data_IF_084939255361
#
_entry.id   IF_084939255361
#
_cell.length_a   1.000
_cell.length_b   1.000
_cell.length_c   1.000
_cell.angle_alpha   90.00
_cell.angle_beta   90.00
_cell.angle_gamma   90.00
#
_symmetry.space_group_name_H-M   'P 1'
#
loop_
_entity.id
_entity.type
_entity.pdbx_description
1 polymer ?
#
# COMPACT_ATOMS: atom_id res chain seq x y z
N UNK A 1 -16.34 -22.86 -5.06
CA UNK A 1 -16.68 -22.07 -4.25
C UNK A 1 -17.61 -21.30 -3.39
N UNK A 2 -16.51 -20.01 -2.47
CA UNK A 2 -17.06 -19.50 -1.16
C UNK A 2 -18.46 -18.91 -1.14
N UNK A 3 -19.20 -18.42 -2.78
CA UNK A 3 -20.23 -18.33 -2.71
C UNK A 3 -20.53 -16.44 -3.52
N UNK A 4 -21.13 -15.77 -2.51
CA UNK A 4 -21.17 -14.31 -3.14
C UNK A 4 -19.90 -13.86 -2.43
N UNK A 5 -19.74 -12.29 -3.20
CA UNK A 5 -17.88 -12.18 -2.74
C UNK A 5 -18.69 -10.46 -2.93
N UNK A 6 -18.12 -9.83 -1.87
CA UNK A 6 -18.05 -8.55 -1.61
C UNK A 6 -17.27 -7.75 -1.97
N UNK A 7 -16.63 -7.07 -3.06
CA UNK A 7 -15.13 -6.29 -2.87
C UNK A 7 -15.31 -5.35 -2.72
N UNK A 8 -14.36 -4.50 -2.07
CA UNK A 8 -14.09 -2.83 -1.71
C UNK A 8 -12.72 -2.37 -2.25
N UNK A 9 -12.79 -1.88 -2.92
CA UNK A 9 -11.03 -1.09 -4.03
C UNK A 9 -11.00 0.19 -3.18
N UNK A 10 -10.12 0.95 -3.22
CA UNK A 10 -9.34 2.22 -3.17
C UNK A 10 -9.06 2.57 -4.51
N UNK A 11 -9.15 3.98 -4.02
CA UNK A 11 -8.60 4.97 -4.98
C UNK A 11 -7.54 5.14 -5.82
N UNK A 12 -6.12 4.76 -5.09
CA UNK A 12 -5.08 4.81 -5.60
C UNK A 12 -4.14 3.32 -6.43
N UNK A 13 -5.04 2.59 -6.79
CA UNK A 13 -5.36 2.28 -8.31
C UNK A 13 -6.08 1.45 -8.46
N UNK A 14 -6.89 2.25 -9.05
CA UNK A 14 -8.47 1.50 -9.46
C UNK A 14 -8.50 0.12 -10.38
N UNK A 15 -7.89 0.78 -10.99
CA UNK A 15 -7.72 -0.36 -12.07
C UNK A 15 -7.45 -2.12 -11.72
N UNK A 16 -5.96 -1.65 -11.04
CA UNK A 16 -5.11 -2.77 -10.84
C UNK A 16 -5.57 -3.77 -9.46
N UNK A 17 -6.33 -2.89 -8.77
CA UNK A 17 -6.58 -3.24 -7.57
C UNK A 17 -8.46 -4.60 -7.70
N UNK A 18 -9.10 -3.73 -8.87
CA UNK A 18 -9.74 -4.58 -9.29
C UNK A 18 -9.36 -5.75 -9.94
N UNK A 19 -8.20 -5.86 -10.98
CA UNK A 19 -7.96 -6.97 -11.82
C UNK A 19 -7.47 -8.18 -10.30
N UNK A 20 -6.71 -7.60 -9.27
CA UNK A 20 -6.41 -8.16 -8.53
C UNK A 20 -7.05 -9.19 -7.29
N UNK A 21 -8.30 -8.65 -7.26
CA UNK A 21 -9.96 -9.27 -6.96
C UNK A 21 -10.40 -9.92 -7.97
N UNK A 22 -10.52 -9.64 -9.20
CA UNK A 22 -11.78 -10.10 -10.01
C UNK A 22 -10.60 -11.21 -10.73
N UNK A 23 -9.77 -11.14 -10.70
CA UNK A 23 -8.82 -12.83 -11.43
C UNK A 23 -9.22 -13.72 -10.49
N UNK A 24 -8.80 -14.18 -9.22
CA UNK A 24 -9.08 -15.15 -8.65
C UNK A 24 -10.80 -15.44 -8.10
N UNK A 25 -11.40 -14.44 -8.11
CA UNK A 25 -12.75 -14.61 -7.94
C UNK A 25 -13.27 -15.29 -9.03
N UNK A 26 -13.39 -14.89 -9.34
CA UNK A 26 -13.98 -15.14 -10.83
C UNK A 26 -13.69 -16.76 -11.54
N UNK A 27 -12.14 -17.21 -11.35
CA UNK A 27 -11.52 -18.39 -11.75
C UNK A 27 -11.80 -19.23 -10.32
N UNK A 28 -12.19 -19.08 -9.08
CA UNK A 28 -12.70 -19.71 -8.20
C UNK A 28 -14.47 -20.05 -8.40
N UNK A 29 -14.95 -19.49 -9.70
CA UNK A 29 -16.46 -19.64 -9.88
C UNK A 29 -17.67 -18.82 -8.73
N UNK A 30 -17.42 -17.90 -8.22
CA UNK A 30 -18.10 -17.05 -7.26
C UNK A 30 -18.61 -15.92 -8.16
N UNK A 31 -19.88 -15.48 -7.43
CA UNK A 31 -19.87 -14.26 -7.94
C UNK A 31 -19.80 -12.89 -7.02
N UNK A 32 -19.97 -11.96 -7.73
CA UNK A 32 -19.28 -10.46 -6.93
C UNK A 32 -19.92 -9.05 -7.75
N UNK A 33 -20.10 -8.92 -6.31
CA UNK A 33 -20.31 -6.98 -6.20
C UNK A 33 -19.20 -6.31 -5.59
N UNK A 34 -18.98 -5.91 -6.48
CA UNK A 34 -17.49 -4.65 -6.78
C UNK A 34 -18.34 -3.27 -6.56
N UNK A 35 -17.22 -2.85 -5.22
CA UNK A 35 -17.43 -1.64 -5.18
C UNK A 35 -16.31 -0.33 -5.24
N UNK A 36 -16.57 0.04 -6.33
CA UNK A 36 -14.69 0.95 -6.32
C UNK A 36 -15.19 2.05 -5.85
N UNK A 37 -14.03 2.95 -5.47
CA UNK A 37 -13.69 4.24 -5.06
C UNK A 37 -14.89 5.00 -5.31
N UNK A 38 -15.26 6.02 -4.70
CA UNK A 38 -16.20 7.49 -5.23
C UNK A 38 -15.31 8.44 -6.30
N UNK A 39 -13.94 8.58 -6.06
CA UNK A 39 -13.00 8.94 -6.31
C UNK A 39 -12.61 8.92 -8.12
N UNK A 40 -12.55 7.16 -8.22
CA UNK A 40 -11.96 6.50 -9.51
C UNK A 40 -12.97 5.44 -9.87
N UNK A 41 -13.94 5.61 -9.99
CA UNK A 41 -14.88 4.28 -10.21
C UNK A 41 -14.77 4.08 -11.70
N UNK A 42 -14.85 4.76 -12.54
CA UNK A 42 -14.84 5.12 -14.40
C UNK A 42 -14.39 3.78 -14.44
N UNK A 43 -13.15 3.40 -14.47
CA UNK A 43 -12.19 2.23 -14.90
C UNK A 43 -12.76 1.06 -14.30
N UNK A 44 -13.51 0.91 -13.18
CA UNK A 44 -14.13 -0.30 -12.64
C UNK A 44 -15.27 -0.82 -13.75
N UNK A 45 -16.33 0.55 -13.76
CA UNK A 45 -16.93 0.25 -14.78
C UNK A 45 -16.88 -0.11 -16.03
N UNK A 46 -15.92 0.58 -16.97
CA UNK A 46 -15.45 0.18 -18.05
C UNK A 46 -15.01 -1.29 -18.12
N UNK A 47 -14.39 -1.88 -17.33
CA UNK A 47 -13.71 -3.07 -17.22
C UNK A 47 -14.78 -4.25 -16.66
N UNK A 48 -16.28 -4.02 -15.96
CA UNK A 48 -17.44 -4.72 -16.15
C UNK A 48 -17.84 -4.72 -17.41
N UNK A 49 -18.24 -3.63 -18.11
CA UNK A 49 -18.54 -3.62 -19.63
C UNK A 49 -17.60 -4.56 -20.62
N UNK A 50 -16.76 -4.76 -20.54
CA UNK A 50 -15.39 -5.25 -20.89
C UNK A 50 -15.73 -6.70 -20.85
N UNK A 51 -15.80 -7.01 -19.33
CA UNK A 51 -16.23 -8.31 -19.19
C UNK A 51 -17.31 -9.15 -20.03
N UNK A 52 -18.20 -8.23 -20.10
CA UNK A 52 -19.69 -8.70 -20.25
C UNK A 52 -19.71 -8.94 -21.61
N UNK A 53 -18.96 -7.78 -22.56
CA UNK A 53 -18.54 -8.04 -24.06
C UNK A 53 -17.86 -8.88 -24.49
N UNK A 54 -16.86 -9.89 -23.10
CA UNK A 54 -15.93 -11.01 -23.54
C UNK A 54 -17.06 -12.09 -23.24
N UNK A 55 -18.39 -11.85 -22.80
CA UNK A 55 -18.71 -12.94 -23.18
C UNK A 55 -18.90 -13.82 -21.46
N UNK A 56 -18.82 -12.64 -20.60
CA UNK A 56 -18.88 -13.02 -18.76
C UNK A 56 -20.33 -13.24 -18.48
N UNK A 57 -20.86 -13.78 -18.04
CA UNK A 57 -22.61 -14.37 -17.64
C UNK A 57 -23.12 -13.31 -17.36
N UNK A 58 -24.29 -12.84 -17.36
CA UNK A 58 -25.10 -11.24 -16.61
C UNK A 58 -25.43 -11.59 -15.47
N UNK A 59 -24.79 -10.76 -14.38
CA UNK A 59 -25.12 -11.05 -12.51
C UNK A 59 -24.04 -11.84 -12.39
N UNK A 60 -22.83 -12.18 -13.12
CA UNK A 60 -21.21 -13.18 -12.43
C UNK A 60 -20.40 -12.00 -11.86
N UNK A 61 -21.10 -10.67 -12.64
CA UNK A 61 -20.26 -9.71 -11.98
C UNK A 61 -21.34 -8.24 -11.78
N UNK A 62 -21.36 -7.96 -10.79
CA UNK A 62 -22.05 -6.41 -10.82
C UNK A 62 -20.73 -5.17 -10.21
N UNK A 63 -21.29 -3.93 -10.64
CA UNK A 63 -19.69 -2.81 -10.13
C UNK A 63 -21.45 -2.22 -9.57
N UNK A 64 -21.20 -1.45 -8.37
CA UNK A 64 -22.12 -0.59 -7.81
C UNK A 64 -21.15 0.70 -7.29
N UNK A 65 -21.55 2.39 -7.69
CA UNK A 65 -21.49 3.27 -7.11
C UNK A 65 -21.75 3.84 -5.72
N UNK A 66 -21.05 4.54 -5.35
CA UNK A 66 -21.36 5.08 -3.92
C UNK A 66 -20.77 5.41 -2.86
N UNK A 67 -20.89 6.34 -1.88
CA UNK A 67 -20.33 6.48 -0.95
C UNK A 67 -19.78 5.16 -0.10
N UNK A 68 -18.55 4.98 0.90
CA UNK A 68 -18.12 4.48 1.65
C UNK A 68 -19.61 4.04 3.34
N UNK A 69 -20.07 4.79 3.62
CA UNK A 69 -21.25 4.62 4.57
C UNK A 69 -22.06 4.54 4.01
N UNK A 70 -22.83 4.81 3.00
CA UNK A 70 -23.88 4.49 2.20
C UNK A 70 -23.84 3.43 1.11
N UNK A 71 -23.29 2.79 0.88
CA UNK A 71 -22.83 1.73 -0.16
C UNK A 71 -22.37 0.94 0.53
N UNK A 72 -20.43 1.10 0.92
CA UNK A 72 -19.84 0.01 0.84
C UNK A 72 -20.19 -0.90 2.70
N UNK A 73 -20.88 0.24 3.60
CA UNK A 73 -20.89 -0.64 4.97
C UNK A 73 -22.18 -1.49 4.78
N UNK A 74 -23.79 -1.09 4.29
CA UNK A 74 -24.33 -1.75 4.06
C UNK A 74 -24.13 -2.98 2.75
N UNK A 75 -22.95 -3.36 1.92
CA UNK A 75 -22.90 -4.06 1.13
C UNK A 75 -21.72 -4.96 1.94
N UNK A 76 -20.86 -4.93 3.22
CA UNK A 76 -19.95 -5.16 3.64
C UNK A 76 -20.85 -5.93 5.08
N UNK A 77 -22.28 -5.50 5.47
CA UNK A 77 -23.10 -6.10 6.56
C UNK A 77 -24.26 -7.03 5.87
N UNK A 78 -24.09 -6.85 4.63
CA UNK A 78 -25.34 -7.67 4.06
C UNK A 78 -25.45 -9.45 4.24
N UNK A 79 -26.42 -10.06 4.59
CA UNK A 79 -26.09 -11.49 5.15
C UNK A 79 -26.37 -12.53 4.06
N UNK A 80 -26.54 -11.79 2.61
CA UNK A 80 -26.47 -12.24 1.60
C UNK A 80 -25.04 -12.11 1.14
N UNK A 81 -24.07 -11.92 1.46
CA UNK A 81 -22.80 -11.96 1.27
C UNK A 81 -21.91 -12.75 1.95
N UNK A 82 -21.18 -13.98 1.09
CA UNK A 82 -20.46 -14.99 1.96
C UNK A 82 -18.93 -14.41 2.61
N UNK A 83 -18.62 -13.54 1.54
CA UNK A 83 -17.25 -12.61 1.84
C UNK A 83 -17.28 -11.27 1.23
N UNK A 84 -16.11 -11.11 2.66
CA UNK A 84 -15.51 -9.53 1.80
C UNK A 84 -14.17 -9.73 1.64
N UNK A 85 -13.77 -8.92 0.61
CA UNK A 85 -12.61 -9.18 0.03
C UNK A 85 -12.39 -7.28 -0.07
N UNK A 86 -11.09 -6.50 0.78
CA UNK A 86 -11.18 -5.30 1.07
C UNK A 86 -9.94 -4.52 1.28
N UNK A 87 -9.87 -3.57 0.36
CA UNK A 87 -8.13 -2.41 0.62
C UNK A 87 -9.07 -1.62 0.40
N UNK A 88 -7.94 -0.80 1.53
CA UNK A 88 -8.23 0.59 2.16
C UNK A 88 -7.72 1.00 3.40
N UNK A 89 -8.08 1.62 4.34
CA UNK A 89 -7.20 2.24 5.04
C UNK A 89 -7.56 1.24 6.45
N UNK A 90 -6.72 1.29 7.28
CA UNK A 90 -6.33 0.31 8.44
C UNK A 90 -7.95 0.64 9.54
N UNK A 91 -8.40 1.41 9.48
CA UNK A 91 -9.89 2.29 10.36
C UNK A 91 -11.07 1.78 9.51
N UNK A 92 -11.03 1.72 8.00
CA UNK A 92 -12.44 1.19 7.78
C UNK A 92 -11.99 -0.48 7.56
N UNK A 93 -10.94 -0.95 7.57
CA UNK A 93 -10.57 -2.67 7.73
C UNK A 93 -11.37 -3.04 8.93
N UNK A 94 -11.01 -1.91 9.81
CA UNK A 94 -11.36 -2.68 11.78
C UNK A 94 -13.11 -2.94 11.55
N UNK A 95 -13.56 -1.81 10.93
CA UNK A 95 -15.37 -1.61 10.50
C UNK A 95 -15.70 -2.87 9.80
N UNK A 96 -15.37 -3.11 9.02
CA UNK A 96 -15.65 -4.09 7.89
C UNK A 96 -15.39 -5.62 8.93
N UNK A 97 -14.41 -6.16 9.54
CA UNK A 97 -14.33 -6.69 10.77
C UNK A 97 -15.41 -7.18 11.68
N UNK A 98 -15.69 -5.67 11.95
CA UNK A 98 -16.68 -6.10 13.28
C UNK A 98 -18.30 -6.13 12.25
N UNK A 99 -18.63 -5.42 11.14
CA UNK A 99 -19.76 -5.90 10.02
C UNK A 99 -19.71 -7.66 9.84
N UNK A 100 -18.69 -7.72 9.61
CA UNK A 100 -18.89 -9.32 9.44
C UNK A 100 -18.98 -10.22 10.15
N UNK A 101 -18.91 -9.77 12.11
CA UNK A 101 -18.80 -10.67 12.85
C UNK A 101 -20.11 -11.48 13.55
N UNK A 102 -21.38 -10.68 12.82
CA UNK A 102 -22.55 -10.53 13.03
C UNK A 102 -23.13 -12.30 12.14
N UNK A 103 -22.24 -12.13 11.07
CA UNK A 103 -22.60 -13.28 10.29
C UNK A 103 -21.97 -14.61 10.43
N UNK A 104 -20.49 -14.26 10.29
CA UNK A 104 -19.04 -15.01 10.25
C UNK A 104 -18.33 -15.09 8.77
N UNK A 105 -18.82 -14.30 8.10
CA UNK A 105 -18.62 -13.88 7.11
C UNK A 105 -17.05 -14.00 6.60
N UNK A 106 -16.37 -14.66 6.07
CA UNK A 106 -14.83 -14.43 5.64
C UNK A 106 -14.54 -12.83 5.01
N UNK A 107 -13.78 -12.75 5.49
CA UNK A 107 -12.82 -11.24 5.35
C UNK A 107 -11.13 -11.37 4.93
N UNK A 108 -10.68 -10.99 4.08
CA UNK A 108 -9.76 -10.69 3.75
C UNK A 108 -9.30 -9.03 3.30
N UNK A 109 -8.27 -8.66 3.91
CA UNK A 109 -8.31 -6.96 4.58
C UNK A 109 -6.29 -7.05 3.49
N UNK A 110 -6.84 -6.30 2.79
CA UNK A 110 -5.27 -5.52 2.57
C UNK A 110 -5.39 -3.77 2.81
N UNK A 111 -4.34 -3.68 4.08
CA UNK A 111 -4.12 -2.45 4.99
C UNK A 111 -3.03 -1.67 4.73
N UNK A 112 -3.23 -0.02 5.31
CA UNK A 112 -2.21 0.49 5.11
C UNK A 112 -0.80 -0.20 5.67
N UNK A 113 0.47 0.74 5.18
CA UNK A 113 1.64 0.38 5.95
C UNK A 113 2.49 1.61 5.83
N UNK A 114 4.07 1.24 6.41
CA UNK A 114 4.64 2.10 6.90
C UNK A 114 6.19 1.35 6.96
N UNK A 115 6.62 1.37 5.91
CA UNK A 115 7.36 0.36 5.23
C UNK A 115 8.89 0.90 5.48
N UNK A 116 9.35 -0.16 6.40
CA UNK A 116 11.25 0.76 6.33
C UNK A 116 11.75 -0.33 5.42
N UNK A 117 12.68 1.11 4.58
CA UNK A 117 13.48 0.59 3.57
C UNK A 117 15.22 1.01 4.10
N UNK A 118 15.61 0.27 4.23
CA UNK A 118 17.17 0.12 4.79
C UNK A 118 18.16 -0.41 3.95
N UNK A 119 18.68 0.64 3.78
CA UNK A 119 20.08 0.61 2.77
C UNK A 119 21.64 0.86 4.00
N UNK A 120 22.54 -0.51 3.61
CA UNK A 120 23.67 -0.76 4.36
C UNK A 120 24.84 -0.01 3.79
N UNK A 121 26.32 -0.06 4.38
CA UNK A 121 27.21 0.44 3.90
C UNK A 121 28.13 -0.28 2.62
N UNK A 122 27.69 -1.38 2.53
CA UNK A 122 28.25 -2.36 1.18
C UNK A 122 27.10 -2.10 0.07
N UNK A 123 25.79 -1.13 -0.01
CA UNK A 123 24.94 -1.25 -1.06
C UNK A 123 25.61 -0.29 -2.28
N UNK A 124 25.01 -0.89 -3.03
CA UNK A 124 25.67 -0.13 -4.57
C UNK A 124 24.45 1.67 -4.59
N UNK A 125 25.07 2.39 -4.32
CA UNK A 125 24.31 3.83 -4.53
C UNK A 125 24.11 4.15 -5.26
N UNK A 126 24.03 3.52 -6.69
CA UNK A 126 23.70 4.02 -7.74
C UNK A 126 22.46 3.58 -8.48
N UNK A 127 22.37 2.36 -7.81
CA UNK A 127 20.87 1.89 -7.86
C UNK A 127 19.84 1.71 -6.37
N UNK A 128 20.79 2.34 -5.09
CA UNK A 128 19.96 2.27 -3.85
C UNK A 128 19.30 3.75 -3.82
N UNK A 129 19.60 4.56 -4.26
CA UNK A 129 19.73 5.96 -4.06
C UNK A 129 18.19 6.19 -5.07
N UNK A 130 18.19 6.21 -6.46
CA UNK A 130 16.85 6.24 -7.28
C UNK A 130 15.83 5.17 -6.74
N UNK A 131 15.99 4.37 -6.76
CA UNK A 131 15.51 2.88 -6.01
C UNK A 131 14.48 3.57 -4.56
N UNK A 132 15.48 3.70 -3.90
CA UNK A 132 14.83 4.71 -2.22
C UNK A 132 13.74 5.55 -2.63
N UNK A 133 13.92 6.70 -3.63
CA UNK A 133 13.35 7.43 -3.77
C UNK A 133 11.86 7.35 -5.05
N UNK A 134 12.09 6.47 -5.69
CA UNK A 134 10.59 5.44 -6.32
C UNK A 134 9.98 5.05 -5.34
N UNK A 135 10.32 4.21 -4.39
CA UNK A 135 9.89 3.84 -3.34
C UNK A 135 9.02 4.42 -2.61
N UNK A 136 9.16 5.74 -2.46
CA UNK A 136 8.58 6.92 -1.92
C UNK A 136 7.61 7.42 -2.82
N UNK A 137 8.02 8.08 -4.29
CA UNK A 137 7.37 9.22 -4.98
C UNK A 137 6.89 8.48 -5.74
N UNK A 138 6.70 7.18 -5.87
CA UNK A 138 5.63 6.85 -7.35
C UNK A 138 4.32 6.81 -7.03
N UNK A 139 3.60 6.96 -7.64
CA UNK A 139 2.33 7.45 -7.14
C UNK A 139 1.85 7.85 -6.26
N UNK A 140 3.12 8.98 -6.26
CA UNK A 140 2.73 10.86 -5.05
C UNK A 140 2.78 10.15 -3.61
N UNK A 141 3.45 8.97 -3.37
CA UNK A 141 3.52 8.45 -2.21
C UNK A 141 2.22 7.73 -1.63
N UNK A 142 1.03 7.74 -2.53
CA UNK A 142 0.11 7.17 -2.17
C UNK A 142 -0.23 6.13 -2.86
N UNK A 143 0.60 5.07 -1.95
CA UNK A 143 1.02 3.67 -1.70
C UNK A 143 0.80 3.11 -0.71
N UNK A 144 0.32 1.78 -0.27
CA UNK A 144 0.20 0.84 0.86
C UNK A 144 1.60 0.66 1.11
N UNK A 145 2.29 -0.07 0.31
CA UNK A 145 3.71 -0.16 0.76
C UNK A 145 4.94 0.57 0.31
N UNK A 146 4.72 1.71 0.21
CA UNK A 146 5.95 2.93 0.02
C UNK A 146 6.64 2.95 1.05
N UNK A 147 8.11 3.01 0.68
CA UNK A 147 9.39 3.22 1.28
C UNK A 147 9.31 4.16 2.25
N UNK A 148 8.34 4.54 3.52
CA UNK A 148 8.19 5.93 3.28
C UNK A 148 8.77 5.99 4.85
N UNK A 149 10.09 4.90 5.41
CA UNK A 149 11.08 5.11 6.67
C UNK A 149 12.03 4.53 5.76
N UNK A 150 13.12 5.73 5.42
CA UNK A 150 14.73 5.10 5.08
C UNK A 150 15.28 5.16 6.32
N UNK A 151 15.94 3.84 6.20
CA UNK A 151 16.89 3.90 7.13
C UNK A 151 18.11 3.82 6.58
N UNK A 152 19.29 4.59 6.85
CA UNK A 152 20.86 4.71 6.00
C UNK A 152 21.85 4.44 6.92
N UNK A 153 22.97 3.20 6.86
CA UNK A 153 23.50 3.41 7.79
C UNK A 153 24.75 4.57 7.38
N UNK A 154 25.17 4.85 8.67
CA UNK A 154 25.95 6.44 9.32
C UNK A 154 27.47 6.42 8.07
N UNK A 155 27.80 5.24 7.72
CA UNK A 155 28.86 5.75 6.24
C UNK A 155 28.25 6.19 5.37
N UNK A 156 26.99 5.64 5.13
CA UNK A 156 26.16 6.42 3.49
C UNK A 156 25.80 7.44 4.11
N UNK A 157 25.21 7.83 4.90
CA UNK A 157 24.03 8.41 5.38
C UNK A 157 23.79 9.60 4.53
N UNK A 158 24.97 11.12 4.49
CA UNK A 158 24.56 12.00 3.74
C UNK A 158 24.71 11.98 2.11
N UNK A 159 25.52 10.95 1.86
CA UNK A 159 25.07 10.51 0.28
C UNK A 159 23.94 10.47 -0.36
N UNK A 160 22.92 9.32 0.70
CA UNK A 160 22.09 8.78 0.39
C UNK A 160 20.59 9.78 0.57
N UNK A 161 20.83 10.67 1.71
CA UNK A 161 19.79 11.96 1.80
C UNK A 161 20.00 13.05 0.83
N UNK A 162 21.20 13.36 0.48
CA UNK A 162 21.35 14.45 -0.49
C UNK A 162 20.94 13.74 -1.60
N UNK A 163 20.84 12.34 -2.18
CA UNK A 163 20.46 11.66 -3.22
C UNK A 163 19.20 11.88 -3.88
N UNK A 164 18.70 11.24 -2.33
CA UNK A 164 17.16 11.35 -2.31
C UNK A 164 16.55 12.64 -2.73
N UNK A 165 17.35 13.20 -1.58
CA UNK A 165 16.68 15.12 -2.02
C UNK A 165 16.83 15.43 -3.39
N UNK A 166 17.82 15.54 -3.97
CA UNK A 166 18.40 15.48 -5.20
C UNK A 166 17.04 15.33 -6.24
N UNK A 167 16.77 13.76 -6.30
CA UNK A 167 15.99 13.34 -6.85
C UNK A 167 14.38 13.87 -6.45
N UNK A 168 13.77 13.83 -5.02
CA UNK A 168 12.53 14.70 -5.25
C UNK A 168 12.46 16.20 -5.96
N UNK A 169 13.92 17.23 -5.86
CA UNK A 169 13.56 18.08 -5.78
C UNK A 169 13.34 18.05 -7.75
N UNK A 170 14.19 16.86 -8.60
CA UNK A 170 14.04 17.00 -9.86
C UNK A 170 12.86 16.78 -10.11
N UNK A 171 11.92 16.15 -9.52
CA UNK A 171 10.82 15.84 -9.95
C UNK A 171 9.72 16.71 -10.86
N UNK A 172 9.26 17.20 -11.82
CA UNK A 172 8.05 18.09 -12.42
C UNK A 172 6.70 17.66 -11.66
N UNK A 173 5.81 18.83 -11.35
CA UNK A 173 5.07 18.42 -10.86
C UNK A 173 4.35 19.42 -11.77
N UNK A 174 3.18 18.43 -12.14
CA UNK A 174 2.22 19.58 -13.15
C UNK A 174 0.83 18.52 -13.10
N UNK A 175 -0.32 18.90 -14.10
CA UNK A 175 -1.61 17.75 -14.26
C UNK A 175 -1.44 16.48 -14.97
N UNK A 176 -2.29 15.74 -14.66
CA UNK A 176 -1.64 14.25 -15.41
C UNK A 176 -2.48 14.19 -16.57
N UNK A 177 -2.81 14.79 -17.10
CA UNK A 177 -2.89 14.96 -18.94
C UNK A 177 -1.40 15.43 -19.16
N UNK A 178 -0.65 16.44 -18.46
CA UNK A 178 0.49 16.85 -19.24
C UNK A 178 1.88 15.92 -19.24
N UNK A 179 1.95 15.35 -20.38
CA UNK A 179 3.26 14.21 -20.65
C UNK A 179 4.28 15.26 -20.37
N UNK A 180 4.76 16.01 -19.55
CA UNK A 180 5.90 16.65 -19.12
C UNK A 180 5.98 16.52 -17.56
N UNK A 181 4.34 16.29 -16.94
CA UNK A 181 4.39 16.03 -15.64
C UNK A 181 4.92 14.52 -14.85
N UNK A 182 5.88 14.65 -14.23
CA UNK A 182 6.10 13.54 -13.85
C UNK A 182 5.59 13.33 -12.28
N UNK A 183 4.70 13.79 -11.50
CA UNK A 183 3.69 13.69 -10.32
C UNK A 183 3.16 14.94 -10.41
N UNK A 184 1.96 14.24 -10.80
CA UNK A 184 0.36 14.95 -10.27
C UNK A 184 -0.02 15.74 -9.07
N UNK A 185 -1.33 15.88 -8.80
CA UNK A 185 -1.64 16.11 -7.60
C UNK A 185 -2.36 14.88 -6.71
N UNK A 186 -2.59 15.39 -5.17
CA UNK A 186 -3.12 14.32 -4.47
C UNK A 186 -4.60 14.09 -5.15
N UNK A 187 -5.36 12.88 -4.70
CA UNK A 187 -6.15 12.74 -5.22
C UNK A 187 -7.87 13.55 -4.55
N UNK A 188 -7.35 13.94 -3.68
CA UNK A 188 -8.32 14.98 -3.04
C UNK A 188 -7.80 16.00 -2.14
N UNK A 189 -8.88 16.97 -2.12
CA UNK A 189 -9.11 17.72 -0.90
C UNK A 189 -8.27 17.44 0.65
N UNK A 190 -9.12 16.73 1.10
CA UNK A 190 -9.39 15.10 2.12
C UNK A 190 -7.64 14.55 2.34
N UNK A 191 -6.89 13.93 1.56
CA UNK A 191 -5.90 13.45 0.99
C UNK A 191 -4.59 14.95 1.44
N UNK A 192 -5.34 15.63 0.50
CA UNK A 192 -3.64 17.29 0.73
C UNK A 192 -3.60 17.86 2.03
N UNK A 193 -5.07 17.88 2.85
CA UNK A 193 -5.12 17.98 3.93
C UNK A 193 -4.72 17.11 5.41
N UNK A 194 -4.98 15.79 4.75
CA UNK A 194 -3.90 14.80 6.06
C UNK A 194 -2.95 15.09 5.71
N UNK A 195 -2.01 15.06 4.58
CA UNK A 195 -0.44 14.85 4.27
C UNK A 195 -0.01 16.48 4.64
N UNK A 196 -0.89 17.79 4.62
CA UNK A 196 0.34 19.19 5.10
C UNK A 196 -0.16 18.88 6.81
N UNK A 197 -1.42 17.89 6.85
CA UNK A 197 -1.62 17.91 8.76
C UNK A 197 -0.09 17.40 8.74
N UNK A 198 0.03 16.34 8.68
CA UNK A 198 1.43 15.29 8.97
C UNK A 198 2.76 16.46 8.40
N UNK A 199 2.58 16.87 7.93
CA UNK A 199 4.04 18.23 7.91
C UNK A 199 4.40 18.88 8.47
N UNK A 200 2.96 19.49 9.01
CA UNK A 200 3.01 20.33 10.57
C UNK A 200 3.07 20.23 11.31
N UNK A 201 2.45 18.20 11.73
CA UNK A 201 2.90 17.65 12.76
C UNK A 201 4.26 17.68 13.17
N UNK A 202 5.17 16.72 12.06
CA UNK A 202 6.29 16.94 12.20
C UNK A 202 7.43 17.85 12.22
N UNK A 203 7.31 18.32 11.76
CA UNK A 203 7.80 20.15 11.72
C UNK A 203 7.72 20.59 13.49
N UNK A 204 6.47 20.51 14.19
CA UNK A 204 5.96 21.33 15.35
C UNK A 204 6.72 19.79 16.40
N UNK A 205 7.03 19.05 15.68
CA UNK A 205 7.74 17.87 17.02
C UNK A 205 8.83 18.03 17.07
N UNK A 206 9.94 18.56 15.77
CA UNK A 206 11.43 18.78 15.57
C UNK A 206 11.92 18.22 14.43
N UNK A 207 10.90 17.69 13.57
CA UNK A 207 11.94 17.00 12.27
C UNK A 207 12.25 18.24 11.39
N UNK A 208 13.46 18.21 11.06
CA UNK A 208 14.03 18.70 10.18
C UNK A 208 13.29 18.47 8.69
N UNK A 209 13.08 19.50 7.92
CA UNK A 209 12.46 19.34 6.45
C UNK A 209 14.12 19.83 5.49
N UNK A 210 14.29 18.65 4.90
CA UNK A 210 15.55 18.80 3.55
C UNK A 210 15.23 19.41 2.52
N UNK A 211 14.33 18.97 1.81
CA UNK A 211 13.02 19.69 0.68
C UNK A 211 11.85 19.69 0.77
N UNK A 212 10.97 20.19 -0.02
CA UNK A 212 9.66 20.19 -0.27
C UNK A 212 9.20 20.65 1.59
N UNK A 213 7.97 19.98 1.72
CA UNK A 213 7.28 20.23 3.06
C UNK A 213 6.23 21.25 3.26
N UNK A 214 6.01 21.83 1.93
CA UNK A 214 4.83 22.49 1.21
C UNK A 214 4.05 22.45 0.14
N UNK A 215 2.66 22.94 -0.03
CA UNK A 215 1.92 23.32 -1.06
C UNK A 215 2.87 23.46 -2.55
N UNK A 216 2.82 23.00 -3.34
CA UNK A 216 3.16 23.17 -4.64
C UNK A 216 1.85 24.31 -5.42
N UNK A 217 2.51 25.83 -5.85
CA UNK A 217 1.64 26.21 -6.57
C UNK A 217 0.17 26.83 -5.61
N UNK A 218 -0.93 27.56 -6.26
CA UNK A 218 -2.02 27.80 -5.85
C UNK A 218 -3.09 26.83 -6.04
N UNK A 219 -3.44 26.47 -6.92
CA UNK A 219 -4.67 25.54 -7.67
C UNK A 219 -4.03 23.98 -7.76
N UNK A 220 -5.42 23.24 -7.44
CA UNK A 220 -4.88 21.39 -6.96
C UNK A 220 -4.22 21.21 -5.78
N UNK A 221 -4.32 19.98 -6.05
CA UNK A 221 -3.96 19.63 -4.48
C UNK A 221 -2.31 18.96 -4.38
N UNK A 222 -1.73 19.57 -5.00
CA UNK A 222 -0.06 19.42 -5.28
C UNK A 222 0.76 19.79 -4.00
N UNK A 223 1.64 18.83 -3.32
CA UNK A 223 2.31 18.97 -2.53
C UNK A 223 3.87 18.42 -3.01
N UNK A 224 4.62 19.26 -2.23
CA UNK A 224 6.12 18.87 -2.76
C UNK A 224 6.83 17.79 -2.58
N UNK A 225 7.44 16.88 -3.13
CA UNK A 225 8.26 15.89 -2.44
C UNK A 225 8.91 16.00 -1.55
N UNK A 226 8.68 15.11 -0.59
CA UNK A 226 9.52 16.16 0.82
C UNK A 226 9.94 14.73 1.31
N UNK A 227 11.74 15.22 1.84
CA UNK A 227 12.08 14.10 2.92
C UNK A 227 11.87 14.84 4.06
N UNK A 228 12.45 14.85 5.26
CA UNK A 228 12.32 14.74 6.60
C UNK A 228 13.75 13.88 6.89
N UNK A 229 14.42 14.72 7.58
CA UNK A 229 15.63 14.05 8.78
C UNK A 229 15.16 14.76 10.54
N UNK A 230 15.78 13.91 10.90
CA UNK A 230 16.32 14.23 12.45
C UNK A 230 15.07 13.88 13.03
N UNK A 231 14.14 12.55 12.84
CA UNK A 231 12.66 12.31 12.84
C UNK A 231 13.32 11.14 14.44
N UNK A 232 12.85 11.38 15.51
CA UNK A 232 12.21 10.20 16.66
C UNK A 232 11.55 9.00 16.12
N UNK A 233 12.37 7.87 16.74
CA UNK A 233 10.64 6.96 16.37
C UNK A 233 9.81 7.17 17.57
N UNK A 234 9.54 8.17 18.34
CA UNK A 234 8.08 8.80 18.23
C UNK A 234 7.00 9.79 18.05
N UNK A 235 8.06 10.37 16.87
CA UNK A 235 7.05 11.07 16.21
C UNK A 235 5.93 10.57 15.06
N UNK A 236 5.06 11.55 14.78
CA UNK A 236 3.59 10.77 14.03
C UNK A 236 4.04 10.57 12.96
N UNK A 237 4.93 11.22 12.45
CA UNK A 237 5.38 11.18 10.47
C UNK A 237 6.27 9.88 10.59
N UNK A 238 7.02 9.00 11.97
CA UNK A 238 7.51 8.12 12.08
C UNK A 238 6.56 6.76 11.62
N UNK A 239 5.57 7.03 12.43
CA UNK A 239 4.82 6.21 13.26
C UNK A 239 3.60 5.52 12.80
N UNK A 240 2.63 6.99 11.60
CA UNK A 240 1.56 6.75 10.91
C UNK A 240 1.70 6.95 9.17
N UNK A 241 0.76 6.17 8.74
CA UNK A 241 1.11 6.18 7.46
C UNK A 241 0.69 7.69 6.78
N UNK A 242 1.54 8.18 6.44
CA UNK A 242 0.86 9.74 5.63
C UNK A 242 0.14 9.19 4.20
N UNK A 243 0.33 8.61 3.63
CA UNK A 243 0.08 8.17 2.27
C UNK A 243 0.04 9.65 1.46
N UNK A 244 1.28 10.11 1.21
CA UNK A 244 1.90 11.24 0.36
C UNK A 244 3.10 11.06 -0.05
N UNK A 245 3.88 12.12 -0.64
CA UNK A 245 5.08 12.40 -1.26
C UNK A 245 6.16 12.35 0.05
N UNK A 246 5.81 11.54 1.23
CA UNK A 246 6.50 12.33 2.00
C UNK A 246 7.80 10.85 2.71
N UNK A 247 9.22 10.65 3.01
CA UNK A 247 9.92 10.13 3.57
C UNK A 247 10.34 10.64 4.67
N UNK A 248 10.64 9.70 5.56
CA UNK A 248 11.63 9.89 7.20
C UNK A 248 13.03 9.26 6.43
N UNK A 249 13.62 9.88 6.86
CA UNK A 249 15.44 9.28 6.98
C UNK A 249 16.11 9.35 8.06
N UNK A 250 16.38 8.00 8.54
CA UNK A 250 17.36 7.67 9.86
C UNK A 250 18.34 6.90 9.13
N UNK A 251 19.58 7.75 10.26
CA UNK A 251 20.44 6.93 10.71
C UNK A 251 20.68 5.49 11.50
N UNK A 252 21.48 4.49 11.35
CA UNK A 252 21.81 3.69 11.92
C UNK A 252 22.97 3.47 11.82
N UNK A 253 23.84 2.91 13.08
CA UNK A 253 25.31 2.24 13.05
C UNK A 253 25.84 1.11 12.32
N UNK A 254 24.70 -0.02 13.24
CA UNK A 254 25.08 -1.39 13.20
C UNK A 254 23.57 -2.44 12.95
N UNK A 255 23.61 -3.56 11.91
CA UNK A 255 22.88 -4.05 11.15
C UNK A 255 22.81 -5.15 13.35
N UNK A 256 22.10 -4.82 13.83
CA UNK A 256 21.65 -5.17 15.08
C UNK A 256 20.00 -5.45 15.73
N UNK A 257 19.70 -5.73 16.60
CA UNK A 257 18.48 -6.33 17.20
C UNK A 257 18.24 -4.89 17.08
N UNK A 258 18.70 -3.75 17.43
CA UNK A 258 18.03 -2.25 17.99
C UNK A 258 17.92 -2.01 16.26
N UNK A 259 18.43 -2.30 14.82
CA UNK A 259 17.80 -1.37 13.74
C UNK A 259 16.38 -2.31 13.49
N UNK A 260 16.48 -3.91 13.84
CA UNK A 260 15.71 -4.74 14.03
C UNK A 260 14.35 -4.58 13.96
N UNK A 261 14.10 -4.52 15.69
CA UNK A 261 13.43 -3.31 16.61
C UNK A 261 12.84 -2.55 16.08
N UNK A 262 13.25 -1.02 15.47
CA UNK A 262 13.17 -0.25 15.03
C UNK A 262 12.56 -0.13 13.88
N UNK A 263 12.67 -1.20 12.79
CA UNK A 263 12.03 -1.14 11.43
C UNK A 263 10.93 -1.79 11.61
N UNK A 264 10.94 -2.69 12.95
CA UNK A 264 9.43 -3.74 12.78
C UNK A 264 8.38 -2.85 14.32
N UNK A 265 8.82 -1.43 14.70
CA UNK A 265 8.17 -0.80 15.65
C UNK A 265 6.82 -0.19 14.85
N UNK A 266 6.21 -0.32 14.36
CA UNK A 266 4.70 0.16 13.86
C UNK A 266 3.46 -0.92 13.93
N UNK A 267 2.90 -0.32 14.21
CA UNK A 267 1.32 -1.11 14.05
C UNK A 267 1.24 -1.92 12.30
N UNK A 268 1.94 -1.64 11.83
CA UNK A 268 2.22 -1.85 10.45
C UNK A 268 2.93 -3.33 10.15
N UNK A 269 2.90 -4.35 8.99
CA UNK A 269 3.52 -5.13 8.20
C UNK A 269 3.58 -5.15 6.76
N UNK A 270 3.05 -4.61 5.60
CA UNK A 270 2.95 -4.61 4.90
C UNK A 270 3.80 -4.76 3.98
N UNK A 271 5.30 -4.17 3.53
CA UNK A 271 6.24 -4.45 3.07
C UNK A 271 7.14 -3.93 3.82
N UNK A 272 8.69 -3.96 2.66
CA UNK A 272 10.15 -3.54 3.93
C UNK A 272 11.44 -3.85 2.31
N UNK A 273 12.01 -3.12 2.59
CA UNK A 273 12.95 -2.93 1.34
C UNK A 273 14.69 -2.92 2.26
N UNK A 274 15.49 -3.91 1.50
CA UNK A 274 16.61 -3.94 1.99
C UNK A 274 17.95 -3.71 0.80
N UNK A 275 18.96 -2.97 0.65
CA UNK A 275 20.05 -2.69 -0.54
C UNK A 275 21.36 -2.88 0.25
N UNK A 276 21.86 -4.30 -0.05
CA UNK A 276 23.61 -4.80 0.13
C UNK A 276 23.65 -5.17 -0.86
N UNK A 277 24.69 -5.25 -0.91
CA UNK A 277 25.76 -6.46 -1.75
C UNK A 277 26.14 -7.80 -1.32
N UNK A 278 25.80 -8.10 0.25
CA UNK A 278 26.34 -9.31 0.49
C UNK A 278 24.63 -9.85 0.99
N UNK A 279 24.55 -11.00 0.29
CA UNK A 279 23.71 -11.87 0.03
C UNK A 279 22.94 -12.50 1.42
N UNK A 280 24.01 -12.65 2.35
CA UNK A 280 23.72 -13.39 3.71
C UNK A 280 23.08 -12.28 4.39
N UNK A 281 23.83 -10.91 4.71
CA UNK A 281 23.17 -10.10 5.49
C UNK A 281 21.68 -9.64 4.89
N UNK A 282 21.71 -9.52 3.65
CA UNK A 282 20.21 -9.47 2.71
C UNK A 282 19.47 -10.52 3.54
N UNK A 283 19.71 -11.68 3.29
CA UNK A 283 18.41 -12.77 3.72
C UNK A 283 18.31 -12.53 5.58
N UNK A 284 19.63 -12.54 6.05
CA UNK A 284 19.39 -12.38 7.67
C UNK A 284 18.09 -11.46 7.98
N UNK A 285 18.80 -10.12 7.20
CA UNK A 285 17.10 -8.77 7.46
C UNK A 285 15.73 -9.51 7.36
N UNK A 286 16.08 -8.97 5.84
CA UNK A 286 14.32 -10.16 5.52
C UNK A 286 13.86 -10.88 6.19
N UNK A 287 14.69 -12.20 7.23
CA UNK A 287 13.12 -12.94 8.04
C UNK A 287 13.56 -12.55 8.94
N UNK A 288 14.07 -11.50 9.53
CA UNK A 288 13.86 -10.69 10.57
C UNK A 288 12.71 -9.64 10.63
N UNK A 289 12.50 -9.26 9.17
CA UNK A 289 11.25 -8.17 9.29
C UNK A 289 9.73 -8.70 9.12
N UNK A 290 9.16 -8.14 10.15
CA UNK A 290 7.82 -8.64 9.66
C UNK A 290 6.68 -7.84 8.87
N UNK A 291 6.82 -8.12 7.83
CA UNK A 291 6.37 -7.78 6.95
C UNK A 291 6.16 -9.11 5.94
N UNK A 292 4.96 -8.39 4.81
CA UNK A 292 4.44 -9.78 4.14
C UNK A 292 5.68 -9.49 3.22
N UNK A 293 6.01 -8.78 2.01
CA UNK A 293 6.10 -8.38 1.33
C UNK A 293 7.90 -7.90 1.52
N UNK A 294 9.66 -8.82 1.55
CA UNK A 294 10.41 -8.11 1.61
C UNK A 294 11.71 -8.17 0.02
N UNK A 295 11.67 -6.60 -0.55
CA UNK A 295 12.72 -6.64 -1.37
C UNK A 295 14.09 -6.16 -1.27
N UNK A 296 14.80 -6.91 -2.10
CA UNK A 296 16.27 -7.35 -1.41
C UNK A 296 17.05 -6.49 -3.04
N UNK A 297 17.42 -5.27 -2.85
CA UNK A 297 17.64 -4.33 -4.47
C UNK A 297 17.13 -4.29 -5.30
N UNK A 298 15.71 -4.03 -4.67
CA UNK A 298 14.60 -3.42 -5.83
C UNK A 298 13.45 -3.05 -4.94
N UNK A 299 12.55 -2.24 -5.58
CA UNK A 299 11.34 -1.62 -4.90
C UNK A 299 10.28 -2.00 -5.81
N UNK A 300 8.92 -1.96 -5.23
CA UNK A 300 7.85 -1.88 -5.99
C UNK A 300 7.81 -3.29 -7.49
N UNK A 301 8.61 -4.14 -7.27
CA UNK A 301 8.64 -4.91 -7.95
C UNK A 301 7.54 -6.20 -7.64
N UNK A 302 6.62 -6.31 -8.71
CA UNK A 302 5.50 -7.68 -8.18
C UNK A 302 5.66 -8.41 -9.62
N UNK A 303 5.14 -9.35 -9.21
CA UNK A 303 4.83 -10.78 -10.32
C UNK A 303 3.29 -11.35 -9.33
N UNK A 304 2.77 -11.63 -10.79
CA UNK A 304 1.37 -12.37 -10.16
C UNK A 304 1.77 -13.90 -9.98
N UNK A 305 2.67 -14.58 -9.51
CA UNK A 305 3.01 -15.48 -8.67
C UNK A 305 3.34 -15.80 -7.86
N UNK A 306 3.82 -14.29 -6.93
CA UNK A 306 4.32 -14.33 -6.15
C UNK A 306 3.27 -13.70 -5.05
N UNK A 307 2.82 -13.71 -4.11
CA UNK A 307 1.86 -13.68 -3.01
C UNK A 307 1.71 -12.29 -2.30
N UNK A 308 1.27 -11.59 -2.05
CA UNK A 308 1.30 -10.16 -1.76
C UNK A 308 0.24 -10.12 -0.50
N UNK A 309 0.50 -8.98 0.19
CA UNK A 309 0.06 -9.18 1.59
C UNK A 309 0.56 -8.73 2.98
N UNK A 310 -0.43 -8.63 3.93
CA UNK A 310 0.32 -7.83 5.14
C UNK A 310 0.41 -8.96 6.61
N UNK A 311 0.94 -8.27 7.24
CA UNK A 311 0.95 -8.58 8.80
C UNK A 311 0.68 -7.89 9.36
N UNK A 312 0.35 -8.30 11.07
CA UNK A 312 -0.19 -6.96 11.55
C UNK A 312 -1.02 -6.24 11.49
N UNK A 313 -1.13 -4.94 12.02
CA UNK A 313 -2.62 -3.88 11.58
C UNK A 313 -2.27 -3.52 9.98
N UNK A 314 -1.42 -4.54 8.76
CA UNK A 314 -1.50 -3.86 7.51
C UNK A 314 -2.95 -5.18 6.78
N UNK A 315 -3.00 -6.05 7.67
CA UNK A 315 -4.03 -7.22 7.26
C UNK A 315 -4.33 -8.38 7.45
N UNK A 316 -5.05 -9.45 6.52
CA UNK A 316 -4.47 -11.01 6.53
C UNK A 316 -5.32 -11.30 5.26
N UNK A 317 -4.86 -12.63 4.84
CA UNK A 317 -5.12 -12.94 3.75
C UNK A 317 -3.63 -12.70 2.45
N UNK A 318 -4.04 -13.10 1.53
CA UNK A 318 -3.03 -12.52 0.31
C UNK A 318 -3.60 -12.24 -1.16
N UNK A 319 -3.50 -11.33 -1.74
CA UNK A 319 -3.14 -11.27 -3.17
C UNK A 319 -2.17 -11.83 -3.76
N UNK A 320 -2.72 -12.01 -4.93
CA UNK A 320 -1.73 -13.21 -6.01
C UNK A 320 -1.27 -13.83 -5.50
N UNK A 321 -0.20 -15.03 -6.53
CA UNK A 321 0.06 -16.00 -5.91
C UNK A 321 -1.17 -17.21 -5.93
N UNK A 322 -0.60 -18.71 -5.83
CA UNK A 322 -1.41 -19.52 -5.77
C UNK A 322 -2.29 -19.18 -4.74
N UNK A 323 -1.77 -19.03 -3.88
CA UNK A 323 -2.55 -18.79 -1.99
C UNK A 323 -4.02 -17.90 -2.49
N UNK A 324 -3.52 -16.84 -3.23
CA UNK A 324 -5.13 -16.27 -3.24
C UNK A 324 -6.32 -17.28 -3.75
N UNK A 325 -6.53 -17.97 -4.18
CA UNK A 325 -7.54 -18.52 -4.07
C UNK A 325 -8.04 -19.82 -3.30
N UNK A 326 -7.23 -20.02 -2.46
CA UNK A 326 -8.11 -20.17 -0.78
C UNK A 326 -8.80 -19.79 -0.30
N UNK A 327 -8.93 -17.88 -0.98
CA UNK A 327 -9.47 -17.19 0.04
C UNK A 327 -10.76 -16.93 -0.39
N UNK A 328 -11.11 -17.57 -2.23
CA UNK A 328 -11.77 -17.55 -2.73
C UNK A 328 -13.10 -19.34 -2.39
N UNK A 329 -12.38 -19.96 -1.71
CA UNK A 329 -13.04 -21.63 -1.99
C UNK A 329 -13.53 -22.18 -0.51
N UNK A 330 -13.93 -23.18 -0.47
CA UNK A 330 -14.31 -24.12 0.91
C UNK A 330 -13.85 -25.66 0.37
N UNK A 331 -12.69 -25.70 1.43
CA UNK A 331 -13.01 -26.88 2.05
C UNK A 331 -14.22 -28.30 2.28
N UNK A 332 -14.46 -29.56 1.45
CA UNK A 332 -15.88 -30.19 1.70
C UNK A 332 -15.23 -31.62 1.70
N UNK A 333 -15.53 -32.17 2.67
CA UNK A 333 -15.14 -33.64 3.12
C UNK A 333 -16.62 -34.59 3.05
N UNK A 334 -16.60 -35.68 2.17
CA UNK A 334 -17.59 -36.45 1.77
C UNK A 334 -17.03 -37.70 2.60
N UNK A 335 -17.66 -37.90 3.24
CA UNK A 335 -17.49 -39.54 3.53
C UNK A 335 -19.00 -40.77 3.25
N UNK A 336 -18.68 -41.81 2.25
CA UNK A 336 -19.37 -42.69 1.45
C UNK A 336 -19.37 -43.88 2.46
N UNK A 337 -20.20 -45.06 2.99
CA UNK A 337 -20.32 -46.35 3.23
C UNK A 337 -20.83 -47.08 2.00
N UNK A 338 -20.18 -47.86 1.44
CA UNK A 338 -21.07 -48.91 0.43
C UNK A 338 -21.66 -50.22 0.73
#
# INVERSE_FOLDING_TARGET
PIGVVAQIIPWNFPLLMAAWKLGPVLTAGCTVVLKPAEETPLSALRLAQLCMDAGLPPGVLNVITGFGETCGAPLAAHSQVDKVAFTGSTEVGKLIVKAAANDLKKVTLELGGKSPNIVLDDADLDAAIPGAASAIFFNHGQCCCAGSRLFVQERNYDRVLEGVSKAARAIRLGPGLNPQSEMGPLVSKTQFDRVTGFLRSGKEEGARTVCGGKRHGDTGFFVEPTVLDGTSDQMRVYQEEIFGPVVTVMPFKEVDDELIRRANDTVYGLAAGVWTSNIKRAHRIANQLRAGTVWINCYNIFDAALPFGGYKQSGWGREMGGEVLKNYLETKSICMSI
#
